data_IF_758231973210
#
_entry.id   IF_758231973210
#
_cell.length_a   1.000
_cell.length_b   1.000
_cell.length_c   1.000
_cell.angle_alpha   90.00
_cell.angle_beta   90.00
_cell.angle_gamma   90.00
#
_symmetry.space_group_name_H-M   'P 1'
#
loop_
_entity.id
_entity.type
_entity.pdbx_description
1 polymer ?
#
# COMPACT_ATOMS: atom_id res chain seq x y z
N UNK A 1 -5.26 -9.45 -15.61
CA UNK A 1 -6.68 -8.79 -15.32
C UNK A 1 -7.14 -9.86 -15.61
N UNK A 2 -7.19 -10.85 -16.88
CA UNK A 2 -7.85 -12.23 -17.09
C UNK A 2 -8.52 -13.21 -16.10
N UNK A 3 -7.51 -13.54 -14.96
CA UNK A 3 -8.56 -13.87 -13.90
C UNK A 3 -10.01 -13.28 -13.41
N UNK A 4 -9.63 -11.73 -12.80
CA UNK A 4 -10.28 -11.45 -12.41
C UNK A 4 -11.92 -10.92 -13.51
N UNK A 5 -11.39 -10.81 -14.59
CA UNK A 5 -12.76 -10.85 -15.77
C UNK A 5 -13.32 -11.96 -15.92
N UNK A 6 -12.52 -13.27 -15.75
CA UNK A 6 -13.33 -14.68 -15.93
C UNK A 6 -14.03 -14.90 -14.99
N UNK A 7 -13.93 -14.43 -13.43
CA UNK A 7 -14.32 -14.98 -12.35
C UNK A 7 -15.73 -14.04 -12.49
N UNK A 8 -15.53 -12.65 -12.70
CA UNK A 8 -16.83 -11.88 -12.88
C UNK A 8 -18.00 -12.40 -14.36
N UNK A 9 -17.18 -13.17 -15.25
CA UNK A 9 -17.83 -13.76 -16.16
C UNK A 9 -18.63 -15.12 -15.78
N UNK A 10 -17.88 -15.70 -14.82
CA UNK A 10 -18.09 -17.03 -14.56
C UNK A 10 -19.47 -17.53 -13.79
N UNK A 11 -20.41 -16.41 -13.46
CA UNK A 11 -21.45 -16.47 -12.51
C UNK A 11 -21.41 -16.92 -11.24
N UNK A 12 -19.78 -16.61 -10.90
CA UNK A 12 -19.66 -16.70 -9.08
C UNK A 12 -19.82 -15.31 -8.40
N UNK A 13 -20.62 -15.90 -7.46
CA UNK A 13 -21.13 -15.04 -6.51
C UNK A 13 -20.17 -14.63 -5.94
N UNK A 14 -19.54 -13.08 -6.15
CA UNK A 14 -19.05 -12.51 -4.61
C UNK A 14 -19.00 -11.27 -4.91
N UNK A 15 -18.67 -10.12 -3.61
CA UNK A 15 -18.99 -8.81 -3.60
C UNK A 15 -18.30 -8.01 -4.23
N UNK A 16 -16.93 -8.56 -3.97
CA UNK A 16 -16.03 -7.37 -4.08
C UNK A 16 -14.34 -8.27 -4.51
N UNK A 17 -13.51 -7.19 -4.79
CA UNK A 17 -11.86 -7.91 -4.97
C UNK A 17 -11.05 -6.84 -3.74
N UNK A 18 -10.41 -7.70 -2.89
CA UNK A 18 -9.74 -7.48 -1.73
C UNK A 18 -7.93 -7.64 -2.91
N UNK A 19 -7.31 -6.44 -2.62
CA UNK A 19 -5.97 -6.05 -3.23
C UNK A 19 -5.11 -5.77 -2.05
N UNK A 20 -3.73 -6.69 -1.86
CA UNK A 20 -2.77 -6.61 -1.54
C UNK A 20 -1.81 -5.62 -2.23
N UNK A 21 -1.20 -4.08 -1.71
CA UNK A 21 -0.15 -3.68 -2.71
C UNK A 21 0.77 -3.39 -2.08
N UNK A 22 2.22 -4.18 -1.33
CA UNK A 22 2.81 -3.99 -0.83
C UNK A 22 4.03 -4.04 -1.77
N UNK A 23 5.04 -2.94 -1.91
CA UNK A 23 5.96 -2.71 -2.65
C UNK A 23 7.03 -2.02 -2.03
N UNK A 24 8.16 -2.57 -3.08
CA UNK A 24 9.54 -1.86 -2.91
C UNK A 24 10.55 -2.68 -1.92
N UNK A 25 9.84 -4.22 -2.25
CA UNK A 25 10.81 -5.33 -2.01
C UNK A 25 11.18 -6.30 -2.94
N UNK A 26 12.41 -6.85 -3.30
CA UNK A 26 13.18 -8.03 -4.16
C UNK A 26 12.01 -9.06 -4.64
N UNK A 27 10.47 -9.00 -4.55
CA UNK A 27 9.50 -10.22 -4.50
C UNK A 27 8.52 -9.71 -6.06
N UNK A 28 8.38 -11.31 -6.12
CA UNK A 28 7.41 -10.84 -7.61
C UNK A 28 6.23 -10.08 -7.15
N UNK A 29 5.82 -9.19 -8.22
CA UNK A 29 4.64 -8.26 -7.85
C UNK A 29 5.20 -7.16 -6.86
N UNK A 30 6.04 -6.73 -6.25
CA UNK A 30 6.48 -6.17 -5.07
C UNK A 30 7.52 -5.13 -5.48
N UNK A 31 7.87 -5.43 -6.90
CA UNK A 31 9.37 -3.91 -6.80
C UNK A 31 8.42 -2.66 -6.38
N UNK A 32 9.60 -1.96 -6.41
CA UNK A 32 9.20 -0.53 -6.63
C UNK A 32 8.52 0.23 -8.03
N UNK A 33 7.14 0.71 -7.76
CA UNK A 33 6.68 1.61 -8.84
C UNK A 33 6.63 3.04 -8.75
N UNK A 34 6.25 3.37 -9.54
CA UNK A 34 6.29 4.54 -9.80
C UNK A 34 4.60 5.23 -10.02
N UNK A 35 3.96 6.32 -9.25
CA UNK A 35 2.41 6.47 -9.15
C UNK A 35 1.43 6.11 -10.09
N UNK A 36 2.21 6.33 -11.48
CA UNK A 36 1.44 6.12 -12.96
C UNK A 36 1.33 4.49 -13.07
N UNK A 37 2.51 3.56 -12.56
CA UNK A 37 2.19 2.52 -12.53
C UNK A 37 1.10 1.92 -11.07
N UNK A 38 1.06 2.57 -10.54
CA UNK A 38 0.26 2.47 -9.40
C UNK A 38 -1.41 2.67 -9.74
N UNK A 39 -1.28 3.19 -10.18
CA UNK A 39 -2.93 3.82 -10.92
C UNK A 39 -3.33 3.51 -12.47
N UNK A 40 -2.31 2.83 -12.89
CA UNK A 40 -3.02 2.21 -14.40
C UNK A 40 -3.15 0.75 -13.28
N UNK A 41 -2.72 0.04 -12.76
CA UNK A 41 -2.87 -1.16 -11.79
C UNK A 41 -4.08 -1.58 -11.27
N UNK A 42 -4.78 -0.27 -10.37
CA UNK A 42 -5.56 0.31 -9.96
C UNK A 42 -6.99 0.57 -10.69
N UNK A 43 -6.71 1.07 -11.95
CA UNK A 43 -7.90 1.87 -13.25
C UNK A 43 -8.42 0.48 -13.62
N UNK A 44 -7.04 -1.04 -13.69
CA UNK A 44 -7.32 -2.16 -14.27
C UNK A 44 -8.70 -3.05 -13.62
N UNK A 45 -8.89 -2.78 -12.67
CA UNK A 45 -10.47 -3.37 -12.22
C UNK A 45 -11.75 -2.29 -12.42
N UNK A 46 -11.22 -1.11 -12.85
CA UNK A 46 -12.58 -0.36 -12.99
C UNK A 46 -13.53 -1.01 -13.98
N UNK A 47 -13.52 -1.61 -14.76
CA UNK A 47 -14.70 -2.63 -15.95
C UNK A 47 -14.92 -3.61 -15.05
N UNK A 48 -14.55 -4.44 -14.24
CA UNK A 48 -15.25 -5.75 -13.55
C UNK A 48 -16.46 -5.32 -12.80
N UNK A 49 -16.98 -3.72 -12.80
CA UNK A 49 -18.17 -3.79 -11.67
C UNK A 49 -18.31 -4.10 -10.66
N UNK A 50 -17.36 -4.48 -9.68
CA UNK A 50 -17.30 -4.80 -8.59
C UNK A 50 -16.45 -4.00 -7.74
N UNK A 51 -16.71 -3.87 -6.68
CA UNK A 51 -16.23 -2.69 -5.72
C UNK A 51 -14.61 -3.27 -5.22
N UNK A 52 -13.84 -2.42 -5.05
CA UNK A 52 -12.31 -2.63 -4.52
C UNK A 52 -12.08 -2.22 -3.23
N UNK A 53 -11.38 -3.04 -2.32
CA UNK A 53 -10.71 -3.12 -1.23
C UNK A 53 -9.59 -3.53 -1.12
N UNK A 54 -8.76 -2.26 -0.91
CA UNK A 54 -7.32 -2.39 -0.76
C UNK A 54 -6.74 -2.95 0.75
N UNK A 55 -6.60 -4.03 0.72
CA UNK A 55 -6.57 -4.74 2.13
C UNK A 55 -5.04 -4.59 2.91
N UNK A 56 -3.99 -4.30 1.48
CA UNK A 56 -2.98 -4.09 2.43
C UNK A 56 -2.42 -2.92 1.41
N UNK A 57 -1.77 -1.51 1.83
CA UNK A 57 -1.17 -0.89 1.19
C UNK A 57 0.40 -0.20 1.99
N UNK A 58 1.78 -0.86 1.16
CA UNK A 58 2.67 -0.24 2.15
C UNK A 58 3.81 -0.26 1.24
N UNK A 59 4.89 0.44 2.16
CA UNK A 59 5.94 0.38 1.63
C UNK A 59 7.63 0.26 2.61
N UNK A 60 8.53 0.21 2.46
CA UNK A 60 9.81 -0.06 3.33
C UNK A 60 10.03 1.60 3.77
N UNK A 61 10.37 1.49 5.24
CA UNK A 61 11.12 2.68 5.66
C UNK A 61 12.56 2.99 5.68
N UNK A 62 13.18 1.80 5.03
CA UNK A 62 14.64 2.12 5.52
C UNK A 62 15.20 0.74 4.33
N UNK A 63 16.52 0.82 3.54
CA UNK A 63 17.18 0.40 2.52
C UNK A 63 17.44 -1.16 2.63
N UNK A 64 17.87 -1.74 4.04
CA UNK A 64 18.86 -2.42 4.25
C UNK A 64 17.78 -4.02 4.56
N UNK A 65 18.40 -4.73 4.86
CA UNK A 65 17.31 -5.56 5.24
C UNK A 65 16.79 -5.48 6.97
N UNK A 66 16.14 -6.52 6.96
CA UNK A 66 15.22 -6.35 8.48
C UNK A 66 15.31 -7.65 9.01
N UNK A 67 15.79 -8.10 9.88
CA UNK A 67 15.78 -9.40 10.48
C UNK A 67 13.97 -9.86 11.55
N UNK A 68 13.79 -8.44 11.68
CA UNK A 68 12.19 -8.56 12.67
C UNK A 68 11.51 -8.99 11.60
N UNK A 69 11.14 -8.43 10.50
CA UNK A 69 10.15 -8.77 9.20
C UNK A 69 9.70 -10.17 8.82
N UNK A 70 8.95 -10.53 8.28
CA UNK A 70 8.54 -12.01 7.61
C UNK A 70 9.21 -12.37 6.81
N UNK A 71 10.68 -11.97 6.24
CA UNK A 71 11.43 -12.71 5.31
C UNK A 71 12.46 -12.57 6.13
N UNK A 72 12.65 -12.42 7.03
CA UNK A 72 13.86 -12.82 7.80
C UNK A 72 15.08 -12.34 7.72
N UNK A 73 15.05 -10.70 7.36
CA UNK A 73 16.25 -10.18 6.38
C UNK A 73 16.52 -10.75 5.10
N UNK A 74 15.64 -11.30 4.71
CA UNK A 74 15.67 -11.94 3.13
C UNK A 74 15.57 -10.80 1.86
N UNK A 75 14.75 -10.41 2.22
CA UNK A 75 14.39 -9.27 1.11
C UNK A 75 15.11 -7.61 1.25
N UNK A 76 15.60 -7.19 0.60
CA UNK A 76 16.64 -6.31 0.83
C UNK A 76 16.02 -5.02 -0.06
N UNK A 77 15.45 -3.87 0.71
CA UNK A 77 14.20 -3.04 -0.23
C UNK A 77 15.56 -2.31 -1.34
N UNK A 78 16.94 -2.21 -1.01
CA UNK A 78 17.64 -1.45 -2.19
C UNK A 78 17.89 -2.27 -3.09
N UNK A 79 17.64 -3.79 -3.57
CA UNK A 79 17.66 -4.40 -4.54
C UNK A 79 16.03 -4.54 -5.73
N UNK A 80 15.06 -3.38 -4.71
CA UNK A 80 13.73 -3.37 -5.65
C UNK A 80 13.74 -2.57 -6.42
N UNK A 81 14.61 -1.54 -6.31
CA UNK A 81 14.74 0.00 -6.83
C UNK A 81 14.37 0.97 -6.01
N UNK A 82 14.22 2.13 -6.80
CA UNK A 82 13.55 3.26 -5.89
C UNK A 82 12.48 4.18 -6.48
N UNK A 83 11.89 4.85 -5.77
CA UNK A 83 10.94 5.65 -5.97
C UNK A 83 11.83 7.15 -6.73
N UNK A 84 11.94 7.90 -5.23
CA UNK A 84 12.70 9.08 -5.69
C UNK A 84 14.54 8.75 -5.38
N UNK A 85 14.49 8.04 -3.90
CA UNK A 85 15.97 8.01 -3.54
C UNK A 85 15.80 6.55 -2.51
N UNK A 86 16.91 6.43 -1.58
CA UNK A 86 16.60 5.45 -0.96
C UNK A 86 15.79 5.64 0.27
N UNK A 87 14.99 4.21 0.78
CA UNK A 87 13.46 4.16 1.50
C UNK A 87 14.27 4.71 2.93
N UNK A 88 13.79 5.73 3.69
CA UNK A 88 13.75 6.33 4.70
C UNK A 88 12.47 6.27 5.18
N UNK A 89 12.29 6.53 6.48
CA UNK A 89 10.67 7.10 7.05
C UNK A 89 9.76 7.67 6.12
N UNK A 90 10.62 9.01 5.97
CA UNK A 90 9.75 10.62 5.57
C UNK A 90 9.68 9.79 4.18
N UNK A 91 10.09 9.20 3.16
CA UNK A 91 10.13 8.83 1.90
C UNK A 91 8.88 7.92 2.01
N UNK A 92 8.30 7.01 3.01
CA UNK A 92 7.89 6.34 3.23
C UNK A 92 6.11 7.00 3.84
N UNK A 93 6.31 8.08 3.83
CA UNK A 93 4.97 8.99 4.60
C UNK A 93 4.49 9.60 3.48
N UNK A 94 5.74 10.37 2.49
CA UNK A 94 5.53 10.82 1.01
C UNK A 94 4.52 10.21 0.27
N UNK A 95 5.51 8.66 0.44
CA UNK A 95 4.79 7.95 -0.84
C UNK A 95 3.26 7.28 -0.77
N UNK A 96 3.52 7.32 0.98
CA UNK A 96 1.74 7.02 1.75
C UNK A 96 0.77 8.10 1.29
N UNK A 97 1.49 9.35 1.50
CA UNK A 97 0.23 10.64 1.27
C UNK A 97 -0.21 10.62 -0.46
N UNK A 98 0.76 10.29 -0.84
CA UNK A 98 0.83 10.22 -2.66
C UNK A 98 -0.36 8.74 -2.94
N UNK A 99 0.33 7.32 -2.65
CA UNK A 99 -0.46 6.15 -2.73
C UNK A 99 -1.87 6.81 -2.56
N UNK A 100 -2.02 7.13 -1.20
CA UNK A 100 -4.09 7.53 -0.87
C UNK A 100 -4.48 8.05 -2.05
N UNK A 101 -4.08 9.20 -1.96
CA UNK A 101 -4.01 10.30 -2.40
C UNK A 101 -4.91 9.86 -4.47
N UNK A 102 -4.08 8.95 -4.74
CA UNK A 102 -4.52 7.95 -5.74
C UNK A 102 -5.57 7.68 -5.89
N UNK A 103 -5.22 6.36 -4.65
CA UNK A 103 -6.23 5.37 -4.07
C UNK A 103 -7.78 5.87 -4.13
N UNK A 104 -7.98 7.38 -3.06
CA UNK A 104 -9.26 7.69 -2.81
C UNK A 104 -9.69 8.40 -4.14
N UNK A 105 -8.79 8.60 -5.39
CA UNK A 105 -9.59 9.54 -6.50
C UNK A 105 -9.86 8.12 -7.56
N UNK A 106 -10.23 6.74 -7.28
CA UNK A 106 -10.89 6.07 -7.95
C UNK A 106 -12.07 5.82 -6.96
N UNK A 107 -13.42 5.98 -7.80
CA UNK A 107 -14.82 6.08 -7.63
C UNK A 107 -15.28 4.41 -7.05
N UNK A 108 -14.27 3.46 -7.72
CA UNK A 108 -14.26 1.89 -7.15
C UNK A 108 -13.74 1.34 -6.00
N UNK A 109 -12.72 2.11 -5.59
CA UNK A 109 -12.06 1.91 -4.24
C UNK A 109 -12.93 2.25 -3.00
N UNK A 110 -13.35 1.15 -2.21
CA UNK A 110 -14.14 1.35 -1.44
C UNK A 110 -13.38 1.92 -0.29
N UNK A 111 -12.72 1.01 -0.09
CA UNK A 111 -11.91 1.41 1.60
C UNK A 111 -10.42 1.05 1.43
N UNK A 112 -9.60 1.30 2.50
CA UNK A 112 -7.80 1.74 2.45
C UNK A 112 -7.18 1.23 3.14
N UNK A 113 -6.79 -0.14 3.91
CA UNK A 113 -6.15 -0.61 4.74
C UNK A 113 -4.38 -0.24 4.61
N UNK A 114 -3.77 -0.03 5.33
CA UNK A 114 -2.52 0.03 5.94
C UNK A 114 -1.87 -1.33 6.00
N UNK A 115 -1.01 -1.91 5.38
CA UNK A 115 -0.55 -2.96 5.86
C UNK A 115 -0.28 -3.54 7.08
N UNK A 116 0.34 -2.33 8.00
CA UNK A 116 1.33 -3.08 9.08
C UNK A 116 0.86 -2.00 10.08
N UNK A 117 0.30 -2.35 11.19
CA UNK A 117 0.01 -1.45 12.51
C UNK A 117 1.48 -0.75 13.03
N UNK A 118 2.51 -1.68 13.24
CA UNK A 118 3.64 -1.56 14.12
C UNK A 118 4.91 -2.27 13.58
N UNK A 119 5.91 -2.06 13.42
CA UNK A 119 7.03 -2.81 12.87
C UNK A 119 6.91 -4.25 14.13
N UNK A 120 6.71 -4.93 14.11
CA UNK A 120 6.32 -6.13 15.05
C UNK A 120 6.50 -7.24 14.10
N UNK A 121 6.87 -8.02 13.54
CA UNK A 121 7.09 -8.99 12.73
C UNK A 121 6.12 -8.57 11.02
N UNK A 122 6.35 -6.90 10.51
CA UNK A 122 5.83 -6.43 9.80
C UNK A 122 6.40 -7.30 8.20
N UNK A 123 5.19 -7.45 7.46
CA UNK A 123 5.61 -7.97 6.23
C UNK A 123 6.37 -7.92 5.18
N UNK A 124 6.74 -6.34 4.97
CA UNK A 124 7.85 -6.44 4.61
C UNK A 124 9.18 -5.31 5.52
N UNK A 125 10.11 -5.19 5.48
CA UNK A 125 10.86 -4.65 6.04
C UNK A 125 10.38 -2.78 6.52
N UNK A 126 10.52 -2.39 7.54
CA UNK A 126 9.86 -1.18 8.84
C UNK A 126 8.14 -0.83 7.88
N UNK A 127 7.53 -1.98 7.39
CA UNK A 127 6.16 -1.67 6.72
C UNK A 127 5.10 -1.18 7.84
N UNK A 128 5.50 -1.02 8.98
CA UNK A 128 4.41 -0.20 10.37
C UNK A 128 4.47 1.14 9.80
N UNK A 129 3.05 1.47 10.17
CA UNK A 129 3.07 3.01 10.72
C UNK A 129 4.00 3.00 12.13
N UNK A 130 3.81 2.08 12.80
CA UNK A 130 4.48 2.32 13.94
C UNK A 130 5.81 1.52 14.10
N UNK A 131 6.76 2.29 14.83
CA UNK A 131 7.65 1.58 15.10
C UNK A 131 7.80 0.80 15.76
N UNK A 132 8.45 -0.57 16.30
CA UNK A 132 8.90 -1.60 17.26
C UNK A 132 8.92 -1.51 18.80
N UNK A 133 8.63 0.06 19.11
CA UNK A 133 8.67 0.82 20.11
C UNK A 133 7.21 1.51 20.69
N UNK A 134 6.27 1.02 19.29
CA UNK A 134 5.08 1.74 19.03
C UNK A 134 5.19 3.46 19.43
N UNK A 135 6.37 3.39 19.07
CA UNK A 135 6.65 5.18 18.01
C UNK A 135 5.59 5.84 17.31
N UNK A 136 5.05 6.83 16.84
CA UNK A 136 4.05 6.54 15.25
C UNK A 136 5.25 7.58 14.61
N UNK A 137 5.45 6.41 13.17
CA UNK A 137 6.21 7.18 12.18
C UNK A 137 5.48 8.39 11.58
N UNK A 138 6.17 9.17 10.61
CA UNK A 138 5.98 9.98 10.09
C UNK A 138 4.61 9.48 8.67
N UNK A 139 4.48 8.19 8.31
CA UNK A 139 3.61 8.23 8.03
C UNK A 139 2.25 8.01 8.47
N UNK A 140 2.37 7.27 9.76
CA UNK A 140 1.29 7.53 10.50
C UNK A 140 0.42 9.15 10.50
N UNK A 141 1.14 9.96 10.73
CA UNK A 141 0.77 11.34 10.99
C UNK A 141 0.78 11.69 10.33
N UNK A 142 0.95 11.53 8.45
CA UNK A 142 0.53 11.80 7.14
C UNK A 142 -1.22 11.46 7.04
N UNK A 143 -1.31 9.93 7.57
CA UNK A 143 -2.34 9.37 7.12
C UNK A 143 -3.05 9.96 8.08
N UNK A 144 -2.63 10.21 8.91
CA UNK A 144 -4.33 10.56 10.25
C UNK A 144 -4.28 12.22 9.67
N UNK A 145 -3.40 13.14 9.16
CA UNK A 145 -3.51 14.47 9.00
C UNK A 145 -4.29 14.23 7.50
N UNK A 146 -4.17 13.17 6.75
CA UNK A 146 -5.23 13.38 5.28
C UNK A 146 -6.67 12.87 5.62
N UNK A 147 -6.66 11.71 6.90
CA UNK A 147 -7.84 11.70 7.62
C UNK A 147 -8.92 12.67 7.84
N UNK A 148 -8.60 13.61 8.55
CA UNK A 148 -8.51 14.41 9.17
C UNK A 148 -9.58 15.68 8.42
N UNK A 149 -9.00 16.03 6.68
CA UNK A 149 -8.94 17.09 6.28
C UNK A 149 -9.92 16.87 5.36
N UNK A 150 -10.19 15.63 4.91
CA UNK A 150 -11.22 14.93 4.56
C UNK A 150 -12.52 14.59 5.11
N UNK A 151 -12.23 14.53 6.24
CA UNK A 151 -14.02 14.63 7.42
C UNK A 151 -14.48 15.81 7.25
N UNK A 152 -13.25 16.76 8.02
CA UNK A 152 -13.74 18.45 7.76
C UNK A 152 -14.38 18.95 6.77
N UNK A 153 -14.20 18.01 5.09
CA UNK A 153 -14.80 18.19 4.12
C UNK A 153 -16.40 17.96 3.86
N UNK A 154 -16.53 16.71 4.42
CA UNK A 154 -17.69 16.01 4.41
C UNK A 154 -18.55 16.35 5.50
N UNK A 155 -18.37 16.95 6.14
CA UNK A 155 -18.71 18.13 7.16
C UNK A 155 -19.95 19.44 7.21
N UNK A 156 -19.11 20.26 5.81
CA UNK A 156 -19.81 21.63 5.20
C UNK A 156 -20.23 20.66 4.13
#
# INVERSE_FOLDING_TARGET
MQYAEMIAQAGINFDAFGLEIELGVPAPGMFARDLFQLSCMLDRFSTVGRPVFITAIDVPDRPGADATDKSEGKLIPSAAGKWHRDWDPALQAEWAEAAYRIALSKPFVESIAWGNLADINPTIPGGGLLDDMFRPKPAFLNVQKLRETYQRQTKK
#
